data_IF_626699570416
#
_entry.id   IF_626699570416
#
_cell.length_a   1.000
_cell.length_b   1.000
_cell.length_c   1.000
_cell.angle_alpha   90.00
_cell.angle_beta   90.00
_cell.angle_gamma   90.00
#
_symmetry.space_group_name_H-M   'P 1'
#
loop_
_entity.id
_entity.type
_entity.pdbx_description
1 polymer ?
#
# COMPACT_ATOMS: atom_id res chain seq x y z
N UNK A 1 25.07 5.98 35.07
CA UNK A 1 25.85 5.08 35.88
C UNK A 1 25.60 3.36 35.84
N UNK A 2 26.15 2.57 36.69
CA UNK A 2 25.59 1.14 36.12
C UNK A 2 24.53 0.96 36.35
N UNK A 3 23.92 1.91 37.63
CA UNK A 3 22.05 1.33 37.44
C UNK A 3 21.26 2.03 35.90
N UNK A 4 21.82 3.05 35.56
CA UNK A 4 21.59 2.91 34.30
C UNK A 4 21.43 2.19 33.26
N UNK A 5 22.54 1.80 33.08
CA UNK A 5 22.58 0.85 32.24
C UNK A 5 22.35 -0.76 32.22
N UNK A 6 22.29 -1.30 33.73
CA UNK A 6 21.59 -2.39 33.73
C UNK A 6 19.63 -2.45 33.83
N UNK A 7 19.18 -1.28 33.78
CA UNK A 7 17.73 -0.52 33.40
C UNK A 7 17.44 -0.36 31.78
N UNK A 8 18.80 -0.28 31.72
CA UNK A 8 18.77 -0.46 29.98
C UNK A 8 18.80 -1.50 28.99
N UNK A 9 19.38 -2.15 29.86
CA UNK A 9 19.91 -3.77 29.46
C UNK A 9 18.99 -4.82 29.63
N UNK A 10 18.17 -4.46 30.90
CA UNK A 10 16.77 -5.11 31.13
C UNK A 10 15.92 -4.73 30.32
N UNK A 11 15.47 -3.54 29.56
CA UNK A 11 14.48 -3.40 29.01
C UNK A 11 14.58 -3.95 27.71
N UNK A 12 15.89 -3.54 27.11
CA UNK A 12 16.15 -4.37 25.87
C UNK A 12 16.08 -6.40 26.42
N UNK A 13 16.88 -6.72 26.70
CA UNK A 13 15.82 -7.89 26.83
C UNK A 13 14.75 -8.36 27.17
N UNK A 14 13.73 -7.59 27.74
CA UNK A 14 12.42 -7.66 27.90
C UNK A 14 11.99 -7.86 26.28
N UNK A 15 12.41 -6.81 25.46
CA UNK A 15 11.62 -6.71 24.59
C UNK A 15 12.38 -7.71 23.49
N UNK A 16 13.70 -8.22 23.50
CA UNK A 16 13.74 -9.51 23.03
C UNK A 16 13.28 -10.17 23.31
N UNK A 17 13.34 -10.79 23.97
CA UNK A 17 12.64 -11.89 25.19
C UNK A 17 11.04 -11.77 24.93
N UNK A 18 10.32 -10.71 24.66
CA UNK A 18 8.55 -10.55 23.98
C UNK A 18 9.06 -11.15 22.58
N UNK A 19 9.83 -10.92 21.55
CA UNK A 19 9.75 -11.14 20.33
C UNK A 19 10.37 -12.46 20.45
N UNK A 20 11.01 -12.99 21.27
CA UNK A 20 11.33 -15.15 21.45
C UNK A 20 10.02 -15.42 21.57
N UNK A 21 9.21 -15.15 22.92
CA UNK A 21 8.07 -15.90 22.58
C UNK A 21 7.23 -15.81 21.94
N UNK A 22 7.09 -14.50 20.66
CA UNK A 22 6.31 -14.96 20.07
C UNK A 22 6.95 -15.55 19.21
N UNK A 23 8.39 -16.49 18.56
CA UNK A 23 8.59 -17.34 17.78
C UNK A 23 8.16 -18.55 18.63
N UNK A 24 7.64 -19.02 19.60
CA UNK A 24 7.24 -19.94 20.26
C UNK A 24 5.71 -19.77 20.90
N UNK A 25 5.02 -19.28 20.29
CA UNK A 25 3.43 -19.37 19.84
C UNK A 25 3.68 -20.92 19.90
N UNK A 26 2.36 -21.46 20.75
CA UNK A 26 2.00 -23.26 20.18
C UNK A 26 1.25 -22.92 18.73
N UNK A 27 1.74 -24.06 18.11
CA UNK A 27 1.04 -23.70 16.81
C UNK A 27 -0.52 -23.98 16.67
N UNK A 28 -1.00 -22.98 15.56
CA UNK A 28 -2.58 -23.38 15.94
C UNK A 28 -3.18 -24.33 15.73
N UNK A 29 -4.01 -24.59 16.27
CA UNK A 29 -4.44 -26.24 16.46
C UNK A 29 -4.76 -26.39 14.83
N UNK A 30 -4.66 -27.79 14.21
CA UNK A 30 -4.71 -28.16 13.03
C UNK A 30 -6.43 -27.61 12.44
N UNK A 31 -7.27 -27.76 12.84
CA UNK A 31 -8.32 -27.17 12.18
C UNK A 31 -8.27 -25.97 11.46
N UNK A 32 -7.32 -24.90 11.68
CA UNK A 32 -7.08 -23.73 11.68
C UNK A 32 -6.51 -24.23 10.04
N UNK A 33 -5.47 -24.90 9.66
CA UNK A 33 -4.71 -25.07 8.98
C UNK A 33 -5.75 -25.70 7.72
N UNK A 34 -6.36 -26.45 8.29
CA UNK A 34 -7.41 -27.44 7.24
C UNK A 34 -8.70 -25.94 7.19
N UNK A 35 -8.95 -25.36 7.46
CA UNK A 35 -9.98 -24.21 7.04
C UNK A 35 -9.09 -23.26 6.18
N UNK A 36 -8.38 -22.76 6.87
CA UNK A 36 -7.70 -21.95 5.61
C UNK A 36 -7.35 -22.59 4.61
N UNK A 37 -6.94 -23.68 4.15
CA UNK A 37 -6.28 -24.10 2.90
C UNK A 37 -8.10 -24.34 1.89
N UNK A 38 -9.18 -24.47 2.89
CA UNK A 38 -9.99 -24.60 2.70
C UNK A 38 -11.44 -23.32 2.17
N UNK A 39 -10.60 -22.23 2.72
CA UNK A 39 -10.86 -20.54 2.44
C UNK A 39 -10.14 -20.39 0.90
N UNK A 40 -8.63 -21.30 0.85
CA UNK A 40 -8.00 -20.60 -0.45
C UNK A 40 -8.40 -21.61 -1.36
N UNK A 41 -8.90 -22.52 -1.27
CA UNK A 41 -9.27 -23.44 -2.47
C UNK A 41 -10.69 -22.93 -3.10
N UNK A 42 -11.47 -22.24 -1.80
CA UNK A 42 -12.56 -21.51 -2.35
C UNK A 42 -12.52 -20.43 -3.27
N UNK A 43 -11.21 -19.56 -2.80
CA UNK A 43 -11.18 -18.22 -3.36
C UNK A 43 -10.41 -18.31 -4.82
N UNK A 44 -9.46 -19.61 -4.94
CA UNK A 44 -8.78 -20.15 -5.87
C UNK A 44 -7.30 -20.11 -5.59
N UNK A 45 -6.30 -21.33 -6.39
CA UNK A 45 -4.91 -21.03 -5.64
C UNK A 45 -4.44 -20.19 -7.09
N UNK A 46 -4.62 -19.77 -7.98
CA UNK A 46 -4.53 -18.65 -9.11
C UNK A 46 -4.22 -17.28 -8.58
N UNK A 47 -5.09 -17.15 -7.29
CA UNK A 47 -5.04 -15.97 -6.41
C UNK A 47 -3.45 -15.95 -6.17
N UNK A 48 -3.22 -17.18 -5.34
CA UNK A 48 -2.28 -17.39 -4.10
C UNK A 48 -0.84 -16.77 -5.13
N UNK A 49 -0.11 -16.09 -4.55
CA UNK A 49 1.99 -16.06 -4.59
C UNK A 49 2.56 -16.10 -4.13
N UNK A 50 2.20 -16.15 -2.87
CA UNK A 50 3.15 -16.66 -1.68
C UNK A 50 2.67 -16.97 -0.68
N UNK A 51 3.09 -18.11 0.27
CA UNK A 51 2.44 -18.52 1.73
C UNK A 51 3.83 -18.35 2.45
N UNK A 52 3.92 -18.27 3.41
CA UNK A 52 5.35 -18.86 4.44
C UNK A 52 4.95 -20.37 5.02
N UNK A 53 6.16 -20.85 5.10
CA UNK A 53 6.23 -22.18 6.29
C UNK A 53 5.28 -22.47 7.13
N UNK A 54 4.95 -21.21 7.87
CA UNK A 54 3.97 -21.40 8.87
C UNK A 54 2.50 -20.85 8.93
N UNK A 55 2.32 -21.05 7.54
CA UNK A 55 1.01 -20.57 6.94
C UNK A 55 0.42 -19.63 7.85
N UNK A 56 0.79 -18.24 8.40
CA UNK A 56 0.89 -17.16 9.34
C UNK A 56 0.97 -16.01 8.38
N UNK A 57 1.60 -16.07 7.15
CA UNK A 57 2.15 -14.31 5.89
C UNK A 57 1.31 -15.20 4.57
N UNK A 58 0.28 -14.59 4.07
CA UNK A 58 -0.20 -15.19 2.60
C UNK A 58 -0.12 -14.01 1.92
N UNK A 59 0.16 -14.04 0.75
CA UNK A 59 0.04 -12.96 -0.33
C UNK A 59 -1.07 -13.05 -1.54
N UNK A 60 -1.83 -12.54 -1.96
CA UNK A 60 -3.16 -12.64 -2.96
C UNK A 60 -2.42 -11.31 -4.13
N UNK A 61 -3.02 -11.80 -4.87
CA UNK A 61 -3.00 -11.27 -6.19
C UNK A 61 -4.62 -10.73 -6.64
N UNK A 62 -4.55 -9.52 -7.26
CA UNK A 62 -5.92 -9.27 -8.12
C UNK A 62 -5.22 -8.65 -9.06
N UNK A 63 -5.85 -8.56 -10.29
CA UNK A 63 -5.36 -7.82 -11.67
C UNK A 63 -6.98 -6.82 -11.69
N UNK A 64 -6.67 -5.24 -11.88
CA UNK A 64 -8.08 -4.36 -12.18
C UNK A 64 -8.53 -4.69 -13.58
N UNK A 65 -9.19 -3.51 -13.73
CA UNK A 65 -10.06 -3.84 -15.46
C UNK A 65 -8.87 -3.34 -16.73
N UNK A 66 -7.70 -2.61 -15.35
CA UNK A 66 -6.96 -1.91 -16.25
C UNK A 66 -6.14 -3.00 -16.93
N UNK A 67 -5.60 -4.26 -16.30
CA UNK A 67 -4.88 -4.91 -16.42
C UNK A 67 -3.56 -5.07 -15.41
N UNK A 68 -3.93 -4.10 -14.51
CA UNK A 68 -2.36 -4.04 -13.35
C UNK A 68 -2.76 -5.03 -12.32
N UNK A 69 -1.42 -5.36 -12.04
CA UNK A 69 -1.31 -6.24 -10.73
C UNK A 69 -1.23 -5.65 -9.15
N UNK A 70 -2.25 -6.00 -8.64
CA UNK A 70 -1.96 -5.54 -7.15
C UNK A 70 -1.60 -6.79 -6.22
N UNK A 71 -1.15 -6.43 -5.25
CA UNK A 71 -1.13 -7.56 -3.87
C UNK A 71 -1.26 -6.94 -2.93
N UNK A 72 -2.32 -8.24 -1.86
CA UNK A 72 -2.16 -7.77 -0.72
C UNK A 72 -1.49 -8.88 0.02
N UNK A 73 -0.98 -8.34 1.14
CA UNK A 73 -0.29 -9.33 2.09
C UNK A 73 -1.34 -9.41 3.02
N UNK A 74 -1.09 -10.66 3.49
CA UNK A 74 -2.40 -10.82 4.96
C UNK A 74 -1.44 -11.58 6.08
N UNK A 75 -1.32 -11.32 6.97
CA UNK A 75 -0.68 -11.76 8.25
C UNK A 75 -1.86 -12.46 9.08
N UNK A 76 -2.24 -13.71 9.24
CA UNK A 76 -2.59 -14.43 10.26
C UNK A 76 -2.36 -14.26 11.49
N UNK A 77 -3.37 -13.85 12.33
CA UNK A 77 -2.95 -14.20 13.77
C UNK A 77 -3.39 -15.84 14.53
N UNK A 78 -2.69 -15.99 15.28
CA UNK A 78 -3.24 -17.50 16.43
C UNK A 78 -4.67 -17.49 16.18
N UNK A 79 -4.95 -16.33 16.90
CA UNK A 79 -6.93 -16.80 16.75
C UNK A 79 -7.84 -16.12 15.88
N UNK A 80 -7.53 -16.24 14.47
CA UNK A 80 -8.24 -16.04 13.23
C UNK A 80 -8.94 -17.91 12.99
N UNK A 81 -9.85 -16.82 12.99
CA UNK A 81 -10.92 -16.14 11.93
C UNK A 81 -11.72 -15.41 13.57
N UNK A 82 -11.47 -15.20 14.16
CA UNK A 82 -12.15 -15.02 15.62
C UNK A 82 -11.33 -13.14 15.63
N UNK A 83 -10.01 -13.25 15.51
CA UNK A 83 -9.28 -12.13 15.52
C UNK A 83 -8.64 -11.99 13.69
N UNK A 84 -9.37 -10.83 13.53
CA UNK A 84 -8.89 -9.80 11.94
C UNK A 84 -7.58 -10.15 11.49
N UNK A 85 -7.30 -10.44 10.50
CA UNK A 85 -5.49 -10.57 10.11
C UNK A 85 -5.47 -9.15 9.61
N UNK A 86 -3.52 -9.08 9.80
CA UNK A 86 -3.25 -7.43 9.44
C UNK A 86 -3.16 -7.46 7.78
N UNK A 87 -3.94 -6.21 6.96
CA UNK A 87 -3.85 -6.40 5.80
C UNK A 87 -2.65 -5.34 5.48
N UNK A 88 -2.10 -5.68 4.65
CA UNK A 88 -1.00 -4.76 4.04
C UNK A 88 -1.03 -4.85 2.28
N UNK A 89 -1.42 -3.31 1.79
CA UNK A 89 -1.91 -2.87 0.43
C UNK A 89 -0.80 -1.95 -0.19
N UNK A 90 -0.34 -1.78 -1.05
CA UNK A 90 -0.04 -0.81 -1.70
C UNK A 90 -0.57 0.40 -2.52
N UNK A 91 -1.34 0.57 -1.64
CA UNK A 91 -2.62 2.15 -1.73
C UNK A 91 -2.11 3.29 -1.68
N UNK A 92 -2.70 4.32 -2.26
CA UNK A 92 -2.46 6.03 -1.97
C UNK A 92 -3.17 6.38 -0.89
N UNK A 93 -4.28 5.38 -0.28
CA UNK A 93 -5.15 5.54 0.55
C UNK A 93 -4.95 4.60 1.49
N UNK A 94 -5.50 4.67 3.22
CA UNK A 94 -5.50 3.43 3.90
C UNK A 94 -7.15 2.41 3.75
N UNK A 95 -6.54 1.52 3.72
CA UNK A 95 -7.05 0.18 3.49
C UNK A 95 -7.65 -0.36 4.78
N UNK A 96 -8.76 -0.15 5.38
CA UNK A 96 -9.36 -1.08 6.40
C UNK A 96 -10.24 -1.76 6.22
N UNK A 97 -10.43 -3.09 6.37
CA UNK A 97 -11.50 -4.10 6.38
C UNK A 97 -12.61 -4.08 7.65
N UNK A 98 -13.68 -4.23 6.86
CA UNK A 98 -14.47 -4.87 7.48
C UNK A 98 -14.79 -5.93 8.05
N UNK A 99 -14.21 -6.99 9.43
CA UNK A 99 -14.48 -8.27 9.99
C UNK A 99 -15.41 -8.58 10.72
N UNK A 100 -15.76 -9.55 11.10
CA UNK A 100 -16.27 -10.67 11.66
C UNK A 100 -15.82 -11.81 12.00
N UNK A 101 -16.20 -12.64 12.69
CA UNK A 101 -15.83 -14.04 13.18
C UNK A 101 -15.98 -15.52 11.71
N UNK A 102 -17.32 -14.82 11.06
CA UNK A 102 -17.67 -14.89 10.09
C UNK A 102 -17.06 -14.83 8.50
N UNK A 103 -16.29 -13.92 8.80
CA UNK A 103 -15.51 -13.41 7.92
C UNK A 103 -14.17 -14.34 7.41
N UNK A 104 -13.84 -14.24 5.88
CA UNK A 104 -13.18 -15.51 5.35
C UNK A 104 -12.16 -14.64 4.68
N UNK A 105 -10.96 -15.17 3.62
CA UNK A 105 -10.62 -15.09 3.03
C UNK A 105 -11.01 -13.83 1.59
N UNK A 106 -12.03 -14.56 1.47
CA UNK A 106 -12.84 -14.14 0.57
C UNK A 106 -13.47 -12.81 0.67
N UNK A 107 -13.97 -12.73 1.57
CA UNK A 107 -14.73 -11.34 1.87
C UNK A 107 -13.63 -10.21 2.06
N UNK A 108 -12.16 -10.59 2.74
CA UNK A 108 -11.43 -9.69 2.52
C UNK A 108 -10.74 -9.46 0.94
N UNK A 109 -11.15 -10.42 0.24
CA UNK A 109 -10.89 -10.04 -1.38
C UNK A 109 -11.75 -9.47 -2.01
N UNK A 110 -12.80 -10.12 -1.60
CA UNK A 110 -14.04 -9.18 -2.14
C UNK A 110 -13.94 -7.26 -1.87
N UNK A 111 -13.65 -6.96 -0.81
CA UNK A 111 -13.06 -5.81 -0.31
C UNK A 111 -12.08 -5.15 -1.01
N UNK A 112 -11.07 -5.81 -0.56
CA UNK A 112 -9.69 -5.80 -1.59
C UNK A 112 -9.87 -5.21 -3.09
N UNK A 113 -10.77 -5.94 -4.11
CA UNK A 113 -11.04 -5.92 -5.60
C UNK A 113 -12.29 -4.79 -5.14
N UNK A 114 -13.07 -4.20 -4.45
CA UNK A 114 -13.65 -3.39 -4.40
C UNK A 114 -13.12 -1.89 -4.49
N UNK A 115 -11.77 -2.13 -3.53
CA UNK A 115 -11.01 -0.62 -2.97
C UNK A 115 -10.22 -0.52 -4.57
N UNK A 116 -10.15 -1.34 -5.42
CA UNK A 116 -8.97 -2.02 -6.39
C UNK A 116 -10.01 -0.83 -7.63
N UNK A 117 -10.68 -0.79 -7.81
CA UNK A 117 -12.19 -0.86 -8.42
C UNK A 117 -12.14 1.00 -8.17
N UNK A 118 -12.07 1.34 -6.89
CA UNK A 118 -12.68 2.63 -6.15
C UNK A 118 -11.54 3.60 -6.44
N UNK A 119 -9.86 2.85 -6.67
CA UNK A 119 -8.88 3.80 -7.39
C UNK A 119 -8.61 3.54 -8.33
N UNK A 120 -9.27 2.94 -9.35
CA UNK A 120 -8.89 2.96 -10.76
C UNK A 120 -8.44 4.26 -11.71
N UNK A 121 -9.48 5.29 -11.75
CA UNK A 121 -9.36 6.38 -11.83
C UNK A 121 -8.21 7.04 -11.77
N UNK A 122 -7.37 6.97 -10.70
CA UNK A 122 -6.11 7.56 -9.81
C UNK A 122 -5.14 6.87 -10.36
N UNK A 123 -5.06 5.59 -10.39
CA UNK A 123 -4.32 4.87 -10.97
C UNK A 123 -3.88 5.15 -12.46
N UNK A 124 -4.88 5.55 -13.49
CA UNK A 124 -5.14 5.74 -14.93
C UNK A 124 -4.53 7.00 -15.03
N UNK A 125 -4.20 7.79 -14.17
CA UNK A 125 -4.20 9.44 -14.29
C UNK A 125 -2.61 9.28 -13.83
N UNK A 126 -1.88 8.83 -12.99
CA UNK A 126 -0.60 8.39 -12.55
C UNK A 126 -0.14 7.37 -13.52
N UNK A 127 -0.41 6.83 -14.02
CA UNK A 127 -0.12 5.25 -15.36
C UNK A 127 0.36 6.37 -16.76
N UNK A 128 -0.93 7.42 -17.00
CA UNK A 128 -0.37 8.35 -18.06
C UNK A 128 0.90 9.07 -17.72
N UNK A 129 0.61 9.67 -16.88
CA UNK A 129 1.94 11.24 -16.16
C UNK A 129 3.21 10.09 -15.84
N UNK A 130 2.90 8.43 -16.06
CA UNK A 130 4.57 8.19 -15.83
C UNK A 130 5.16 7.33 -17.05
N UNK A 131 4.15 7.23 -18.16
CA UNK A 131 4.05 6.89 -19.47
C UNK A 131 4.52 8.11 -20.51
N UNK A 132 3.96 8.91 -20.60
CA UNK A 132 4.27 10.48 -21.29
C UNK A 132 5.05 11.75 -21.19
N UNK A 133 5.25 11.34 -19.52
CA UNK A 133 6.27 13.06 -18.90
C UNK A 133 7.82 12.00 -18.40
N UNK A 134 8.68 12.78 -18.60
CA UNK A 134 9.53 12.68 -18.05
C UNK A 134 9.79 13.08 -16.49
N UNK A 135 9.29 11.70 -15.68
CA UNK A 135 9.38 11.37 -13.84
C UNK A 135 10.87 11.91 -13.63
N UNK A 136 11.35 12.78 -13.11
CA UNK A 136 12.28 12.39 -12.28
C UNK A 136 12.20 11.77 -10.63
N UNK A 137 11.18 12.54 -9.82
CA UNK A 137 11.24 11.48 -8.61
C UNK A 137 9.44 11.12 -8.56
N UNK A 138 9.08 9.87 -7.90
CA UNK A 138 10.03 8.83 -7.77
C UNK A 138 10.54 8.47 -8.71
N UNK A 139 11.72 7.55 -8.79
CA UNK A 139 12.32 7.62 -10.18
C UNK A 139 11.79 5.49 -10.56
N UNK A 140 10.85 4.94 -9.60
CA UNK A 140 10.33 4.13 -9.34
C UNK A 140 9.14 3.56 -8.80
N UNK A 141 7.92 4.40 -9.31
CA UNK A 141 6.60 4.87 -8.53
C UNK A 141 6.03 3.81 -8.03
N UNK A 142 5.73 3.65 -6.62
CA UNK A 142 4.89 2.49 -6.11
C UNK A 142 3.11 3.09 -6.65
N UNK A 143 2.45 1.90 -6.25
CA UNK A 143 0.94 2.66 -6.55
C UNK A 143 0.22 2.91 -5.60
N UNK A 144 1.03 3.33 -4.09
CA UNK A 144 0.84 4.53 -2.62
C UNK A 144 1.47 5.64 -3.12
N UNK A 145 2.26 5.81 -4.44
CA UNK A 145 3.02 7.17 -4.97
C UNK A 145 1.93 8.39 -5.49
N UNK A 146 2.02 8.97 -4.32
CA UNK A 146 0.63 10.02 -4.66
C UNK A 146 1.28 11.44 -5.37
N UNK A 147 2.53 11.39 -5.33
CA UNK A 147 3.78 12.73 -6.01
C UNK A 147 4.39 12.17 -6.92
N UNK A 148 4.50 13.63 -8.01
CA UNK A 148 5.46 13.48 -9.05
C UNK A 148 6.27 14.35 -9.41
N UNK A 149 7.84 14.60 -9.53
CA UNK A 149 8.49 15.81 -9.95
C UNK A 149 8.11 15.66 -11.76
N UNK A 150 8.27 16.40 -12.28
CA UNK A 150 8.08 16.14 -13.84
C UNK A 150 8.94 17.49 -14.13
N UNK A 151 9.83 16.91 -15.28
CA UNK A 151 10.85 17.63 -15.87
C UNK A 151 9.83 18.57 -16.94
N UNK A 152 9.94 19.78 -17.03
CA UNK A 152 9.23 20.40 -18.37
C UNK A 152 10.68 21.37 -19.14
N UNK A 153 11.20 21.25 -18.61
CA UNK A 153 12.96 21.64 -19.60
C UNK A 153 13.95 21.29 -18.76
N UNK A 154 15.41 21.90 -19.08
CA UNK A 154 16.60 21.75 -18.64
C UNK A 154 16.65 22.12 -17.23
N UNK A 155 16.11 23.31 -17.19
CA UNK A 155 16.47 23.80 -15.27
C UNK A 155 15.26 24.46 -15.10
N UNK A 156 13.69 23.24 -15.28
CA UNK A 156 12.78 24.34 -14.40
C UNK A 156 11.84 22.04 -14.37
N UNK A 157 11.49 21.84 -13.40
CA UNK A 157 10.47 21.02 -13.34
C UNK A 157 9.07 21.38 -12.35
N UNK A 158 8.03 20.81 -12.36
CA UNK A 158 6.68 20.66 -11.58
C UNK A 158 6.88 19.55 -10.70
N UNK A 159 6.14 19.98 -9.47
CA UNK A 159 5.89 18.82 -8.30
C UNK A 159 4.19 19.20 -8.47
N UNK A 160 3.96 17.78 -8.64
CA UNK A 160 2.25 17.76 -8.77
C UNK A 160 1.89 16.48 -7.22
N UNK A 161 0.98 17.14 -6.48
CA UNK A 161 0.42 16.14 -5.34
C UNK A 161 -1.21 15.45 -5.92
N UNK A 162 -1.22 14.49 -6.62
CA UNK A 162 -2.75 14.49 -6.88
C UNK A 162 -3.44 13.45 -5.44
N UNK A 163 -4.70 14.05 -5.47
CA UNK A 163 -5.53 13.21 -4.60
C UNK A 163 -5.77 12.70 -5.00
N UNK A 164 -5.78 10.97 -4.43
CA UNK A 164 -6.28 9.51 -4.76
C UNK A 164 -7.62 9.58 -5.03
N UNK A 165 -8.71 10.35 -4.32
CA UNK A 165 -10.05 10.27 -4.54
C UNK A 165 -10.89 10.89 -5.48
N UNK A 166 -9.99 12.07 -5.85
CA UNK A 166 -10.43 13.19 -6.98
C UNK A 166 -9.03 13.61 -7.82
N UNK A 167 -8.92 12.05 -8.65
CA UNK A 167 -7.35 12.38 -9.54
C UNK A 167 -8.04 13.47 -10.44
N UNK A 168 -9.12 13.54 -10.85
CA UNK A 168 -8.96 14.66 -12.27
C UNK A 168 -9.29 16.33 -11.99
N UNK A 169 -9.42 16.56 -10.45
CA UNK A 169 -9.10 17.76 -9.86
C UNK A 169 -7.85 18.59 -10.07
N UNK A 170 -8.07 19.52 -9.70
CA UNK A 170 -6.34 20.35 -10.04
C UNK A 170 -5.61 20.03 -9.11
N UNK A 171 -4.47 19.40 -9.29
CA UNK A 171 -3.45 18.90 -8.19
C UNK A 171 -2.89 20.21 -7.25
N UNK A 172 -2.31 19.80 -6.15
CA UNK A 172 -1.48 20.94 -6.00
C UNK A 172 -0.15 20.89 -6.34
N UNK A 173 0.41 22.27 -6.61
CA UNK A 173 1.63 22.02 -7.05
C UNK A 173 2.68 22.94 -7.33
N UNK A 174 3.76 22.90 -7.40
CA UNK A 174 4.67 23.69 -7.27
C UNK A 174 6.01 23.71 -8.39
N UNK A 175 6.49 24.86 -8.66
CA UNK A 175 7.36 24.82 -10.03
C UNK A 175 8.86 25.11 -9.19
N UNK A 176 9.81 24.20 -9.57
CA UNK A 176 11.03 24.49 -9.25
C UNK A 176 11.97 24.96 -10.57
N UNK A 177 12.53 25.80 -10.06
CA UNK A 177 13.97 26.53 -11.14
C UNK A 177 14.38 27.91 -10.84
N UNK A 178 14.59 28.81 -11.80
CA UNK A 178 15.20 29.76 -11.88
C UNK A 178 14.14 30.82 -11.33
N UNK A 179 14.06 31.92 -10.91
CA UNK A 179 12.38 33.10 -11.15
C UNK A 179 12.33 33.36 -12.08
N UNK A 180 13.76 33.29 -13.13
CA UNK A 180 12.81 34.20 -14.36
C UNK A 180 12.34 33.13 -15.57
N UNK A 181 12.43 31.53 -14.81
CA UNK A 181 12.12 30.53 -15.19
C UNK A 181 10.53 29.85 -15.03
N UNK A 182 10.21 30.10 -14.12
CA UNK A 182 9.24 29.88 -13.37
C UNK A 182 7.85 31.27 -13.16
N UNK A 183 8.38 31.98 -12.99
CA UNK A 183 7.46 33.07 -13.08
C UNK A 183 6.46 32.89 -14.04
N UNK A 184 6.84 32.79 -15.63
CA UNK A 184 6.44 33.23 -16.97
C UNK A 184 5.20 32.05 -16.88
N UNK A 185 5.36 30.75 -16.25
CA UNK A 185 4.77 29.49 -16.06
C UNK A 185 3.61 29.77 -15.04
N UNK A 186 3.95 30.11 -14.25
CA UNK A 186 2.83 30.80 -13.35
C UNK A 186 1.86 31.90 -13.50
N UNK A 187 2.19 32.44 -14.14
CA UNK A 187 1.06 33.55 -15.16
C UNK A 187 0.60 32.57 -16.13
N UNK A 188 1.09 32.26 -16.72
CA UNK A 188 0.47 31.37 -17.68
C UNK A 188 -0.74 30.18 -16.91
N UNK A 189 -0.19 29.64 -16.35
CA UNK A 189 -1.09 28.56 -15.62
C UNK A 189 -2.43 29.36 -15.02
N UNK A 190 -1.77 30.44 -13.86
CA UNK A 190 -3.33 30.97 -13.46
C UNK A 190 -4.29 31.59 -14.23
N UNK A 191 -3.38 32.02 -15.90
CA UNK A 191 -4.79 32.74 -16.72
C UNK A 191 -5.07 31.80 -17.21
N UNK A 192 -5.09 30.39 -17.01
CA UNK A 192 -6.08 29.12 -17.72
C UNK A 192 -6.21 28.46 -16.88
N UNK A 193 -5.92 28.57 -15.42
CA UNK A 193 -6.95 27.41 -14.47
C UNK A 193 -8.09 27.17 -14.59
N UNK A 194 -8.78 27.75 -15.14
CA UNK A 194 -10.41 28.00 -15.51
C UNK A 194 -10.77 27.39 -16.97
N UNK A 195 -10.29 26.93 -17.82
CA UNK A 195 -10.24 26.12 -18.98
C UNK A 195 -10.38 24.61 -18.94
#
# INVERSE_FOLDING_TARGET
DLMSFMMELKMILEVALKNKQELYAPPPPPQFYSSLIEEIGTLGWDKLVYVDTCLSTIKLKAEDASGRKHLITLKLKAKYPAESPDCFVDFPVSFSISWTPQSSLISIYGQFLAALESLKAFWDVMDEIDEKTWVLEPEKPTRSATARRIALGNNVSINIEVDPRHPSMLPEYCFLGADHVVKPLGIKLSRNIHL
#
